data_IF_382392886354
#
_entry.id   IF_382392886354
#
_cell.length_a   1.000
_cell.length_b   1.000
_cell.length_c   1.000
_cell.angle_alpha   90.00
_cell.angle_beta   90.00
_cell.angle_gamma   90.00
#
_symmetry.space_group_name_H-M   'P 1'
#
loop_
_entity.id
_entity.type
_entity.pdbx_description
1 polymer ?
#
# COMPACT_ATOMS: atom_id res chain seq x y z
N UNK A 1 -14.86 12.92 -11.35
CA UNK A 1 -13.95 12.44 -10.38
C UNK A 1 -14.80 11.63 -9.55
N UNK A 2 -13.91 10.75 -8.42
CA UNK A 2 -14.09 9.70 -8.06
C UNK A 2 -13.19 9.18 -6.82
N UNK A 3 -13.60 8.57 -6.16
CA UNK A 3 -12.29 8.36 -5.11
C UNK A 3 -11.72 6.80 -5.71
N UNK A 4 -10.26 6.91 -5.84
CA UNK A 4 -9.23 5.82 -6.12
C UNK A 4 -8.24 6.26 -5.15
N UNK A 5 -7.79 4.71 -5.02
CA UNK A 5 -7.54 3.80 -4.06
C UNK A 5 -5.90 3.38 -4.24
N UNK A 6 -5.08 3.33 -3.95
CA UNK A 6 -3.61 2.87 -4.50
C UNK A 6 -2.85 2.23 -2.75
N UNK A 7 -2.24 0.94 -2.71
CA UNK A 7 -1.13 0.68 -2.26
C UNK A 7 -0.14 0.64 -3.64
N UNK A 8 1.11 0.75 -2.83
CA UNK A 8 2.29 1.15 -3.55
C UNK A 8 3.75 0.33 -2.81
N UNK A 9 4.05 -0.67 -3.44
CA UNK A 9 5.43 -1.11 -2.89
C UNK A 9 6.69 0.00 -3.19
N UNK A 10 7.84 0.05 -1.97
CA UNK A 10 8.95 1.19 -2.28
C UNK A 10 10.07 0.17 -2.12
N UNK A 11 11.16 0.12 -2.78
CA UNK A 11 12.41 -0.33 -2.45
C UNK A 11 13.07 0.75 -2.78
N UNK A 12 14.26 0.89 -1.72
CA UNK A 12 15.39 1.65 -2.21
C UNK A 12 16.61 0.38 -2.27
N UNK A 13 17.06 0.96 -3.21
CA UNK A 13 18.62 -0.01 -3.41
C UNK A 13 20.03 1.40 -3.77
N UNK A 14 20.90 1.16 -2.58
CA UNK A 14 22.17 1.64 -2.69
C UNK A 14 22.96 1.14 -3.82
N UNK A 15 23.90 2.51 -4.26
CA UNK A 15 24.51 1.75 -5.04
C UNK A 15 25.74 0.54 -4.43
N UNK A 16 26.33 1.11 -3.02
CA UNK A 16 27.23 0.27 -2.56
C UNK A 16 26.18 -0.59 -1.67
N UNK A 17 27.35 -1.48 -1.67
CA UNK A 17 27.33 -2.87 -0.67
C UNK A 17 28.12 -2.13 0.84
N UNK A 18 27.25 -2.25 1.74
CA UNK A 18 27.00 -1.85 2.74
C UNK A 18 27.87 -2.99 3.99
N UNK A 19 27.96 -4.35 3.95
CA UNK A 19 27.87 -5.18 4.11
C UNK A 19 29.78 -5.35 4.70
N UNK A 20 30.56 -4.92 3.73
CA UNK A 20 31.50 -4.78 4.08
C UNK A 20 31.99 -3.63 4.72
N UNK A 21 33.83 -3.50 4.80
CA UNK A 21 34.40 -2.65 5.20
C UNK A 21 33.95 -1.22 4.24
N UNK A 22 34.15 -0.24 4.80
CA UNK A 22 34.48 1.50 3.74
C UNK A 22 34.45 1.27 2.77
N UNK A 23 36.34 0.79 3.12
CA UNK A 23 37.21 0.58 2.01
C UNK A 23 37.11 0.09 0.50
N UNK A 24 36.13 -1.06 0.83
CA UNK A 24 36.05 -2.52 0.28
C UNK A 24 34.83 -2.60 -0.23
N UNK A 25 33.84 -1.13 -0.73
CA UNK A 25 32.29 -1.09 -1.23
C UNK A 25 32.50 -1.61 -2.77
N UNK A 26 31.66 -2.63 -2.63
CA UNK A 26 31.02 -3.10 -3.95
C UNK A 26 30.10 -2.90 -4.65
N UNK A 27 30.29 -2.20 -5.97
CA UNK A 27 28.64 -2.16 -6.34
C UNK A 27 27.55 -2.82 -6.72
N UNK A 28 26.14 -2.97 -5.89
CA UNK A 28 25.34 -3.81 -6.22
C UNK A 28 25.12 -4.31 -7.42
N UNK A 29 25.22 -5.32 -7.63
CA UNK A 29 24.90 -5.91 -9.21
C UNK A 29 23.08 -5.83 -9.24
N UNK A 30 22.41 -5.23 -8.17
CA UNK A 30 20.88 -5.23 -8.41
C UNK A 30 20.57 -3.40 -8.91
N UNK A 31 21.63 -2.84 -8.34
CA UNK A 31 21.71 -1.30 -8.57
C UNK A 31 22.21 -1.33 -10.12
N UNK A 32 23.26 -2.05 -10.87
CA UNK A 32 23.05 -2.04 -11.82
C UNK A 32 22.55 -2.66 -13.17
N UNK A 33 21.88 -3.11 -12.55
CA UNK A 33 20.69 -3.91 -13.68
C UNK A 33 19.67 -2.79 -14.02
N UNK A 34 19.11 -1.86 -12.40
CA UNK A 34 18.41 -0.88 -12.63
C UNK A 34 19.25 0.28 -13.47
N UNK A 35 20.12 0.53 -14.06
CA UNK A 35 20.47 1.41 -14.57
C UNK A 35 19.93 1.67 -15.89
N UNK A 36 19.10 2.80 -15.97
CA UNK A 36 18.84 2.95 -17.61
C UNK A 36 19.72 3.46 -18.58
N UNK A 37 19.66 2.61 -19.62
CA UNK A 37 21.07 2.62 -20.68
C UNK A 37 21.31 4.15 -21.00
N UNK A 38 20.55 5.14 -20.52
CA UNK A 38 20.77 6.16 -21.63
C UNK A 38 20.63 7.44 -20.24
N UNK A 39 21.64 7.24 -19.03
CA UNK A 39 21.85 8.04 -17.92
C UNK A 39 23.41 8.37 -17.82
N UNK A 40 23.43 9.50 -19.24
CA UNK A 40 24.88 10.23 -18.97
C UNK A 40 25.66 10.62 -17.92
N UNK A 41 24.68 11.47 -17.25
CA UNK A 41 24.87 11.93 -15.90
C UNK A 41 24.74 11.41 -14.17
N UNK A 42 24.74 10.21 -14.57
CA UNK A 42 23.95 9.81 -12.90
C UNK A 42 25.39 9.81 -12.04
N UNK A 43 26.56 9.59 -12.08
CA UNK A 43 27.98 9.43 -12.20
C UNK A 43 28.28 10.73 -11.51
N UNK A 44 27.70 11.97 -12.26
CA UNK A 44 28.11 13.15 -12.04
C UNK A 44 28.33 13.53 -10.33
N UNK A 45 27.24 13.22 -9.40
CA UNK A 45 27.39 13.37 -7.77
C UNK A 45 27.84 11.49 -7.11
N UNK A 46 28.90 11.26 -7.50
CA UNK A 46 28.69 9.09 -7.37
C UNK A 46 28.85 8.63 -6.62
N UNK A 47 28.94 9.47 -5.12
CA UNK A 47 29.24 9.32 -3.97
C UNK A 47 28.23 8.97 -3.07
N UNK A 48 26.81 9.32 -3.23
CA UNK A 48 25.84 8.82 -2.92
C UNK A 48 25.00 8.51 -3.67
N UNK A 49 24.71 7.47 -4.35
CA UNK A 49 23.75 6.81 -5.59
C UNK A 49 22.70 6.09 -5.07
N UNK A 50 21.16 6.09 -5.40
CA UNK A 50 20.58 4.63 -5.24
C UNK A 50 18.97 5.08 -6.34
N UNK A 51 18.38 4.13 -6.61
CA UNK A 51 17.08 3.81 -7.12
C UNK A 51 16.33 3.74 -6.31
N UNK A 52 15.56 4.06 -6.16
CA UNK A 52 13.76 3.82 -6.01
C UNK A 52 12.95 2.97 -6.29
N UNK A 53 12.90 1.86 -6.18
CA UNK A 53 11.82 1.22 -7.39
C UNK A 53 10.71 1.06 -6.77
N UNK A 54 9.50 1.41 -7.43
CA UNK A 54 7.90 1.81 -7.12
C UNK A 54 7.33 1.50 -8.09
N UNK A 55 6.18 0.25 -7.74
CA UNK A 55 5.23 -0.34 -8.20
C UNK A 55 3.72 -0.39 -7.53
N UNK A 56 2.63 0.06 -8.17
CA UNK A 56 1.24 -0.63 -7.69
C UNK A 56 1.48 -1.90 -7.16
N UNK A 57 0.69 -2.13 -6.36
CA UNK A 57 0.52 -3.90 -5.67
C UNK A 57 -1.04 -4.08 -5.40
N UNK A 58 -2.17 -2.54 -5.15
CA UNK A 58 -3.05 -3.13 -4.72
C UNK A 58 -3.80 -1.31 -5.52
N UNK A 59 -5.22 -2.18 -5.81
CA UNK A 59 -5.82 -0.59 -6.39
C UNK A 59 -7.39 -0.83 -6.44
N UNK A 60 -8.19 -0.28 -5.43
CA UNK A 60 -9.56 -0.10 -5.46
C UNK A 60 -10.38 1.29 -5.75
N UNK A 61 -11.29 0.88 -6.34
CA UNK A 61 -12.25 2.19 -7.37
C UNK A 61 -13.69 2.05 -6.08
N UNK A 62 -13.47 3.34 -5.40
CA UNK A 62 -14.75 3.30 -4.43
C UNK A 62 -14.86 2.95 -3.28
N UNK A 63 -14.30 2.04 -2.65
CA UNK A 63 -14.13 1.16 -1.58
C UNK A 63 -14.17 1.89 -0.72
N UNK A 64 -15.35 2.73 -0.16
CA UNK A 64 -15.45 3.54 0.56
C UNK A 64 -14.79 2.90 2.19
N UNK A 65 -15.22 2.23 2.87
CA UNK A 65 -15.22 1.12 3.74
C UNK A 65 -13.75 1.30 4.15
N UNK A 66 -13.05 0.77 3.28
CA UNK A 66 -11.50 0.62 2.95
C UNK A 66 -10.57 1.99 3.11
N UNK A 67 -11.41 3.09 2.75
CA UNK A 67 -10.49 4.18 2.78
C UNK A 67 -10.82 4.71 4.36
N UNK A 68 -12.20 4.69 4.21
CA UNK A 68 -11.91 4.92 5.68
C UNK A 68 -11.00 4.10 6.70
N UNK A 69 -11.12 3.24 6.75
CA UNK A 69 -10.10 1.94 7.44
C UNK A 69 -8.44 2.55 7.57
N UNK A 70 -8.35 3.10 6.23
CA UNK A 70 -6.64 3.89 6.44
C UNK A 70 -6.70 5.30 6.85
N UNK A 71 -7.45 5.82 6.81
CA UNK A 71 -7.49 6.94 6.99
C UNK A 71 -7.69 7.05 8.59
N UNK A 72 -8.40 6.56 9.42
CA UNK A 72 -8.59 5.79 10.87
C UNK A 72 -7.27 5.12 11.55
N UNK A 73 -7.10 4.28 11.01
CA UNK A 73 -5.68 3.16 11.36
C UNK A 73 -4.46 3.83 11.25
N UNK A 74 -4.03 4.44 9.86
CA UNK A 74 -2.77 4.76 9.64
C UNK A 74 -2.84 6.61 9.61
N UNK A 75 -3.71 7.14 8.90
CA UNK A 75 -4.02 8.83 8.26
C UNK A 75 -4.24 9.44 9.83
N UNK A 76 -4.38 9.09 10.89
CA UNK A 76 -4.56 9.61 12.19
C UNK A 76 -6.18 10.87 12.17
N UNK A 77 -7.06 9.61 11.27
CA UNK A 77 -8.52 10.25 11.26
C UNK A 77 -8.09 11.50 10.09
N UNK A 78 -7.09 12.02 9.49
CA UNK A 78 -7.05 13.22 8.66
C UNK A 78 -7.30 12.51 7.07
N UNK A 79 -7.87 12.91 6.54
CA UNK A 79 -8.18 12.72 5.07
C UNK A 79 -7.86 13.75 4.43
N UNK A 80 -6.82 13.81 3.58
CA UNK A 80 -5.90 14.96 2.89
C UNK A 80 -5.18 14.25 1.99
N UNK A 81 -5.37 13.30 1.34
CA UNK A 81 -4.61 12.40 0.45
C UNK A 81 -3.02 12.21 0.34
N UNK A 82 -2.92 12.31 1.28
CA UNK A 82 -1.16 12.31 1.53
C UNK A 82 -0.65 11.13 1.32
N UNK A 83 0.46 10.56 0.99
CA UNK A 83 1.01 9.09 1.30
C UNK A 83 1.14 8.83 2.41
N UNK A 84 0.67 7.58 2.59
CA UNK A 84 0.75 6.89 4.03
C UNK A 84 1.31 5.67 4.12
N UNK A 85 2.29 5.71 4.93
CA UNK A 85 3.26 4.33 5.38
C UNK A 85 2.51 3.12 6.47
N UNK A 86 2.25 2.24 5.78
CA UNK A 86 1.49 1.33 6.43
C UNK A 86 2.23 0.29 6.64
N UNK A 87 2.63 -0.14 7.83
CA UNK A 87 2.81 -1.28 8.37
C UNK A 87 2.06 -2.48 8.04
N UNK A 88 3.17 -3.41 8.01
CA UNK A 88 2.57 -5.03 7.20
C UNK A 88 1.70 -5.55 8.67
N UNK A 89 1.47 -5.13 9.58
CA UNK A 89 0.91 -5.64 10.95
C UNK A 89 -0.72 -4.77 10.48
N UNK A 90 -1.05 -3.80 10.16
CA UNK A 90 -2.17 -3.22 9.87
C UNK A 90 -2.64 -4.27 8.46
N UNK A 91 -1.94 -3.96 7.64
CA UNK A 91 -2.28 -5.41 6.46
C UNK A 91 -3.32 -6.62 6.93
N UNK A 92 -2.55 -7.25 7.57
CA UNK A 92 -2.79 -8.46 8.35
C UNK A 92 -4.06 -8.21 9.62
N UNK A 93 -4.59 -7.54 9.89
CA UNK A 93 -5.57 -6.51 11.17
C UNK A 93 -6.59 -6.48 9.88
N UNK A 94 -6.21 -5.34 8.93
CA UNK A 94 -7.24 -5.50 7.60
C UNK A 94 -7.67 -6.71 6.95
N UNK A 95 -6.92 -7.84 6.57
CA UNK A 95 -6.86 -8.76 6.37
C UNK A 95 -8.27 -9.70 6.57
N UNK A 96 -7.60 -9.89 8.37
CA UNK A 96 -8.56 -10.65 9.05
C UNK A 96 -10.01 -9.59 9.98
N UNK A 97 -10.22 -8.16 9.39
CA UNK A 97 -11.39 -7.73 9.84
C UNK A 97 -12.00 -8.13 8.58
N UNK A 98 -11.76 -8.20 7.47
CA UNK A 98 -12.00 -8.22 6.09
C UNK A 98 -13.19 -9.84 6.12
N UNK A 99 -11.75 -10.84 6.52
CA UNK A 99 -12.26 -11.80 6.86
C UNK A 99 -13.57 -12.06 7.74
N UNK A 100 -13.49 -11.43 9.10
CA UNK A 100 -14.56 -11.51 9.81
C UNK A 100 -15.92 -11.07 9.34
N UNK A 101 -16.44 -9.72 8.68
CA UNK A 101 -17.13 -9.47 8.15
C UNK A 101 -17.55 -10.10 7.36
N UNK A 102 -17.46 -11.13 5.91
CA UNK A 102 -17.67 -11.97 5.46
C UNK A 102 -18.63 -13.16 5.69
N UNK A 103 -17.99 -13.59 7.03
CA UNK A 103 -17.87 -15.07 7.30
C UNK A 103 -19.60 -14.66 8.50
N UNK A 104 -20.20 -12.88 8.71
CA UNK A 104 -20.98 -13.44 9.57
C UNK A 104 -22.26 -13.16 9.11
N UNK A 105 -23.44 -13.80 10.15
CA UNK A 105 -24.51 -13.83 9.48
C UNK A 105 -25.19 -12.93 9.66
N UNK A 106 -24.91 -11.41 10.08
CA UNK A 106 -25.28 -9.88 9.95
C UNK A 106 -23.83 -8.95 9.73
N UNK A 107 -23.95 -9.14 8.16
CA UNK A 107 -23.13 -8.38 7.49
C UNK A 107 -22.47 -7.09 8.07
N UNK A 108 -23.48 -6.03 8.03
CA UNK A 108 -23.92 -4.45 8.39
C UNK A 108 -23.35 -4.19 9.91
N UNK A 109 -23.66 -5.22 10.88
CA UNK A 109 -23.42 -5.42 12.15
C UNK A 109 -22.30 -5.98 12.45
N UNK A 110 -21.39 -6.26 12.04
CA UNK A 110 -20.33 -7.24 11.98
C UNK A 110 -19.40 -5.94 11.17
N UNK A 111 -19.72 -5.43 10.03
CA UNK A 111 -18.79 -4.11 9.39
C UNK A 111 -18.31 -3.11 10.41
N UNK A 112 -19.55 -2.83 10.95
CA UNK A 112 -19.26 -1.73 12.68
C UNK A 112 -18.74 -1.87 13.28
N UNK A 113 -18.49 -3.24 13.69
CA UNK A 113 -18.12 -3.68 14.89
C UNK A 113 -16.11 -3.79 14.75
N UNK A 114 -16.57 -4.01 13.44
CA UNK A 114 -14.85 -4.51 12.57
C UNK A 114 -13.95 -3.15 12.21
N UNK A 115 -14.95 -2.04 12.26
CA UNK A 115 -14.12 -0.99 11.79
C UNK A 115 -14.28 -0.73 10.22
N UNK A 116 -14.92 -1.20 9.47
CA UNK A 116 -15.72 -1.36 7.93
C UNK A 116 -17.00 -0.77 7.77
N UNK A 117 -17.17 0.03 8.08
CA UNK A 117 -19.01 0.24 7.83
C UNK A 117 -18.30 1.39 6.79
N UNK A 118 -19.61 1.37 5.44
CA UNK A 118 -19.39 2.28 4.75
C UNK A 118 -19.67 3.82 5.22
N UNK A 119 -19.08 4.65 4.21
CA UNK A 119 -18.83 5.87 4.17
C UNK A 119 -19.38 6.87 3.25
N UNK A 120 -20.33 7.61 3.39
CA UNK A 120 -20.97 8.62 2.52
C UNK A 120 -20.19 9.76 2.41
N UNK A 121 -19.93 10.31 1.40
CA UNK A 121 -19.29 11.18 0.48
C UNK A 121 -19.29 11.73 -0.88
N UNK A 122 -18.88 12.96 -1.38
CA UNK A 122 -19.62 13.43 -2.78
C UNK A 122 -18.97 12.42 -3.69
N UNK A 123 -17.91 12.16 -3.59
CA UNK A 123 -16.91 11.78 -4.37
C UNK A 123 -17.04 9.50 -4.37
N UNK A 124 -17.94 9.01 -3.42
CA UNK A 124 -17.27 8.06 -2.76
C UNK A 124 -18.58 7.04 -3.31
N UNK A 125 -18.55 6.04 -3.07
CA UNK A 125 -19.57 4.72 -4.36
C UNK A 125 -21.10 4.59 -3.34
N UNK A 126 -21.42 3.74 -3.33
CA UNK A 126 -22.78 3.31 -2.53
C UNK A 126 -22.31 3.31 -0.95
N UNK A 127 -23.16 3.27 0.03
CA UNK A 127 -23.32 3.18 1.18
C UNK A 127 -23.62 1.29 1.80
N UNK A 128 -24.63 0.64 0.61
CA UNK A 128 -25.24 -0.36 0.62
C UNK A 128 -24.10 -1.75 1.17
N UNK A 129 -24.41 -2.32 2.21
CA UNK A 129 -23.99 -3.69 2.36
C UNK A 129 -24.29 -4.90 0.89
N UNK A 130 -24.17 -4.58 -0.53
CA UNK A 130 -24.58 -5.02 -1.26
C UNK A 130 -23.51 -6.18 -1.61
N UNK A 131 -23.53 -6.43 -2.85
CA UNK A 131 -22.40 -7.96 -3.58
C UNK A 131 -21.21 -6.91 -3.85
N UNK A 132 -21.45 -5.76 -3.64
CA UNK A 132 -19.92 -4.49 -4.26
C UNK A 132 -19.01 -4.68 -3.22
N UNK A 133 -19.47 -4.09 -2.11
CA UNK A 133 -19.07 -4.27 -0.89
C UNK A 133 -18.07 -5.24 -0.41
N UNK A 134 -18.88 -6.79 -0.69
CA UNK A 134 -18.59 -8.35 -0.79
C UNK A 134 -17.46 -8.01 -1.56
N UNK A 135 -17.20 -7.56 -2.60
CA UNK A 135 -16.34 -7.90 -3.85
C UNK A 135 -15.24 -6.46 -3.21
N UNK A 136 -15.37 -5.57 -2.74
CA UNK A 136 -14.59 -5.04 -2.21
C UNK A 136 -13.55 -5.69 -0.85
N UNK A 137 -14.38 -6.18 0.11
CA UNK A 137 -13.45 -7.40 0.98
C UNK A 137 -12.70 -8.63 0.91
N UNK A 138 -13.16 -8.83 -0.82
CA UNK A 138 -12.58 -10.21 -0.95
C UNK A 138 -11.37 -9.60 -2.00
N UNK A 139 -11.17 -8.83 -2.64
CA UNK A 139 -10.40 -7.88 -2.79
C UNK A 139 -9.33 -7.50 -2.64
N UNK A 140 -10.16 -6.77 -1.32
CA UNK A 140 -8.78 -6.65 -0.07
C UNK A 140 -8.17 -7.95 0.84
N UNK A 141 -8.47 -8.65 1.16
CA UNK A 141 -8.06 -10.12 0.77
C UNK A 141 -6.98 -10.39 0.44
N UNK A 142 -7.05 -10.32 -0.83
CA UNK A 142 -6.50 -10.70 -1.91
C UNK A 142 -5.40 -10.12 -2.46
N UNK A 143 -5.51 -8.78 -2.04
CA UNK A 143 -4.42 -7.75 -2.30
C UNK A 143 -3.40 -7.56 -0.82
N UNK A 144 -3.85 -7.66 0.15
CA UNK A 144 -3.35 -8.29 1.54
C UNK A 144 -2.80 -9.51 1.43
N UNK A 145 -3.17 -10.50 1.19
CA UNK A 145 -2.11 -11.74 0.92
C UNK A 145 -1.09 -11.47 -0.48
N UNK A 146 -1.31 -10.74 -1.20
CA UNK A 146 -0.49 -10.57 -1.90
C UNK A 146 0.90 -9.78 -1.75
N UNK A 147 0.62 -8.27 -1.14
CA UNK A 147 1.73 -7.57 -0.30
C UNK A 147 2.17 -8.43 0.63
N UNK A 148 1.72 -9.09 1.53
CA UNK A 148 2.28 -9.61 2.53
C UNK A 148 3.15 -11.05 2.19
N UNK A 149 2.76 -11.41 0.90
CA UNK A 149 3.66 -12.46 0.53
C UNK A 149 5.51 -11.55 -0.02
N UNK A 150 5.25 -10.28 -0.11
CA UNK A 150 6.38 -9.43 -0.70
C UNK A 150 7.55 -9.53 0.28
N UNK A 151 9.07 -9.34 -0.35
CA UNK A 151 9.49 -9.41 1.01
C UNK A 151 9.69 -8.43 1.39
N UNK A 152 10.52 -8.30 2.82
CA UNK A 152 10.34 -7.26 4.01
C UNK A 152 11.08 -6.38 3.44
N UNK A 153 12.09 -5.76 2.41
CA UNK A 153 12.85 -4.81 2.08
C UNK A 153 11.81 -3.62 1.51
N UNK A 154 10.74 -4.42 0.96
CA UNK A 154 9.44 -3.28 0.24
C UNK A 154 8.82 -2.93 1.27
N UNK A 155 9.13 -1.47 1.74
CA UNK A 155 7.93 -0.49 2.20
C UNK A 155 6.39 -0.24 1.33
N UNK A 156 5.49 -0.61 2.31
CA UNK A 156 4.41 -0.35 1.79
C UNK A 156 3.80 1.19 2.18
N UNK A 157 2.75 1.53 1.31
CA UNK A 157 2.44 3.03 1.52
C UNK A 157 0.70 2.97 0.65
N UNK A 158 -0.28 3.76 1.16
CA UNK A 158 -1.14 3.57 0.90
C UNK A 158 -1.54 5.62 0.07
N UNK A 159 -2.24 5.65 -0.60
CA UNK A 159 -2.79 7.13 -1.44
C UNK A 159 -4.46 6.75 -1.65
N UNK A 160 -4.70 7.66 -1.66
CA UNK A 160 -6.18 7.84 -2.29
C UNK A 160 -6.09 9.18 -2.83
N UNK A 161 -7.10 9.48 -3.95
CA UNK A 161 -7.03 10.67 -4.74
C UNK A 161 -8.81 10.81 -4.72
N UNK A 162 -9.15 12.01 -4.86
CA UNK A 162 -10.81 12.39 -5.30
C UNK A 162 -11.13 13.72 -5.72
#
# INVERSE_FOLDING_TARGET
MGLDQYLTAKKYVSKWDYSNDYKDREVRQEFADLLPMDSPHISVYGQFQGITVEYPVGYWRKANAIHNFFVQNVGESVDDCRQMWVNRDILVDLRERCSWVLQADNMEEMAEEMGLETTSGFFFGSTDYDDWYKEDLKLTIDICDHVLSLPEEYSIYYQASW
#
